data_IF_345801079783
#
_entry.id   IF_345801079783
#
_cell.length_a   1.000
_cell.length_b   1.000
_cell.length_c   1.000
_cell.angle_alpha   90.00
_cell.angle_beta   90.00
_cell.angle_gamma   90.00
#
_symmetry.space_group_name_H-M   'P 1'
#
loop_
_entity.id
_entity.type
_entity.pdbx_description
1 polymer ?
#
# COMPACT_ATOMS: atom_id res chain seq x y z
N UNK A 1 -7.01 3.41 25.14
CA UNK A 1 -7.05 4.38 25.30
C UNK A 1 -6.29 4.99 24.21
N UNK A 2 -6.61 5.88 23.77
CA UNK A 2 -6.19 6.77 22.38
C UNK A 2 -4.88 7.86 22.96
N UNK A 3 -3.86 7.36 22.56
CA UNK A 3 -2.45 7.67 22.57
C UNK A 3 -1.81 8.96 21.50
N UNK A 4 -3.30 9.83 21.06
CA UNK A 4 -2.99 10.32 20.37
C UNK A 4 -3.08 11.82 20.92
N UNK A 5 -1.82 12.88 19.93
CA UNK A 5 -1.23 14.14 21.02
C UNK A 5 -3.17 14.66 20.43
N UNK A 6 -3.53 15.81 21.37
CA UNK A 6 -4.80 17.03 21.02
C UNK A 6 -4.29 17.75 19.57
N UNK A 7 -5.09 17.89 18.83
CA UNK A 7 -4.80 18.90 17.88
C UNK A 7 -4.18 20.39 18.37
N UNK A 8 -2.65 20.66 17.93
CA UNK A 8 -2.39 21.58 18.75
C UNK A 8 -1.44 21.23 19.70
N UNK A 9 -1.65 20.56 20.33
CA UNK A 9 -0.74 20.16 21.30
C UNK A 9 1.08 19.72 21.26
N UNK A 10 2.06 20.63 21.85
CA UNK A 10 3.41 20.58 21.74
C UNK A 10 4.06 19.07 21.79
N UNK A 11 3.03 17.99 22.24
CA UNK A 11 3.59 16.66 22.54
C UNK A 11 3.92 16.02 21.29
N UNK A 12 5.21 15.31 21.40
CA UNK A 12 5.24 14.57 20.45
C UNK A 12 4.68 13.33 20.12
N UNK A 13 4.96 13.21 18.58
CA UNK A 13 4.58 11.96 18.06
C UNK A 13 4.92 11.03 19.27
N UNK A 14 3.80 9.92 19.52
CA UNK A 14 4.59 8.54 21.06
C UNK A 14 5.54 7.96 19.55
N UNK A 15 5.18 7.61 18.12
CA UNK A 15 6.07 6.47 17.26
C UNK A 15 7.11 7.41 16.46
N UNK A 16 8.16 7.36 15.79
CA UNK A 16 8.68 7.66 15.16
C UNK A 16 9.32 6.22 13.96
N UNK A 17 9.18 6.52 12.57
CA UNK A 17 9.77 5.71 11.61
C UNK A 17 10.95 5.28 11.21
N UNK A 18 11.50 4.34 11.40
CA UNK A 18 12.69 3.48 10.85
C UNK A 18 12.45 3.38 9.14
N UNK A 19 13.30 3.63 8.06
CA UNK A 19 13.18 3.51 6.41
C UNK A 19 13.21 1.92 6.47
N UNK A 20 12.53 1.22 7.10
CA UNK A 20 12.79 -0.51 6.67
C UNK A 20 11.07 -0.56 5.95
N UNK A 21 10.88 -0.90 4.93
CA UNK A 21 9.96 -1.14 4.19
C UNK A 21 9.54 -2.87 4.00
N UNK A 22 8.81 -3.17 5.11
CA UNK A 22 8.61 -5.38 4.93
C UNK A 22 8.08 -5.19 3.88
N UNK A 23 6.67 -4.52 3.29
CA UNK A 23 5.88 -4.65 2.39
C UNK A 23 6.13 -3.82 1.49
N UNK A 24 5.90 -4.59 0.48
CA UNK A 24 5.35 -3.56 -1.57
C UNK A 24 4.70 -4.10 -2.06
N UNK A 25 3.79 -3.74 -2.46
CA UNK A 25 3.12 -4.73 -3.46
C UNK A 25 2.22 -3.57 -4.90
N UNK A 26 2.57 -3.92 -5.95
CA UNK A 26 1.30 -2.96 -6.85
C UNK A 26 -0.03 -3.63 -6.63
N UNK A 27 -1.16 -2.58 -6.81
CA UNK A 27 -2.15 -2.46 -6.42
C UNK A 27 -3.31 -3.40 -7.59
N UNK A 28 -2.98 -2.61 -9.17
CA UNK A 28 -3.65 -3.19 -10.34
C UNK A 28 -4.50 -4.49 -10.21
N UNK A 29 -3.80 -5.86 -9.61
CA UNK A 29 -4.07 -6.40 -9.73
C UNK A 29 -5.67 -7.08 -8.28
N UNK A 30 -6.00 -6.29 -7.45
CA UNK A 30 -6.36 -6.35 -6.47
C UNK A 30 -7.40 -5.46 -6.55
N UNK A 31 -8.53 -4.75 -7.54
CA UNK A 31 -9.46 -4.05 -7.85
C UNK A 31 -10.61 -5.61 -8.87
N UNK A 32 -11.69 -5.74 -8.05
CA UNK A 32 -12.63 -6.69 -8.45
C UNK A 32 -13.90 -5.90 -8.87
N UNK A 33 -14.35 -6.63 -9.87
CA UNK A 33 -15.80 -6.16 -10.37
C UNK A 33 -16.82 -7.49 -10.39
N UNK A 34 -18.11 -7.19 -10.56
CA UNK A 34 -19.08 -8.02 -10.96
C UNK A 34 -19.15 -7.97 -12.24
N UNK A 35 -19.30 -9.05 -12.91
CA UNK A 35 -18.75 -9.47 -14.09
C UNK A 35 -20.13 -9.20 -15.01
N UNK A 36 -21.02 -9.36 -14.44
CA UNK A 36 -22.29 -8.35 -14.91
C UNK A 36 -22.86 -6.96 -14.98
N UNK A 37 -21.74 -6.56 -14.01
CA UNK A 37 -22.01 -4.78 -13.34
C UNK A 37 -21.47 -3.93 -15.06
N UNK A 38 -21.55 -4.20 -15.61
CA UNK A 38 -21.00 -3.41 -17.22
C UNK A 38 -19.99 -2.74 -16.61
N UNK A 39 -18.86 -2.74 -15.83
CA UNK A 39 -17.45 -1.95 -15.69
C UNK A 39 -16.75 -2.78 -16.75
N UNK A 40 -16.04 -1.73 -17.44
CA UNK A 40 -15.28 -1.73 -18.31
C UNK A 40 -14.00 -1.18 -18.43
N UNK A 41 -13.70 0.39 -17.93
CA UNK A 41 -12.74 1.29 -17.40
C UNK A 41 -13.11 1.63 -15.88
N UNK A 42 -12.02 2.24 -14.96
CA UNK A 42 -12.08 2.94 -14.00
C UNK A 42 -13.06 4.03 -13.72
N UNK A 43 -13.30 4.93 -14.79
CA UNK A 43 -14.20 5.71 -15.04
C UNK A 43 -16.03 5.42 -15.06
N UNK A 44 -15.97 4.25 -15.30
CA UNK A 44 -17.52 3.55 -14.99
C UNK A 44 -18.16 3.60 -13.68
N UNK A 45 -16.71 3.75 -12.97
CA UNK A 45 -16.94 3.37 -10.84
C UNK A 45 -17.44 4.99 -10.41
N UNK A 46 -17.53 6.17 -11.96
CA UNK A 46 -18.42 7.36 -11.39
C UNK A 46 -19.20 7.23 -10.88
N UNK A 47 -20.08 7.96 -9.59
CA UNK A 47 -21.29 7.95 -8.98
C UNK A 47 -21.76 5.78 -8.11
N UNK A 48 -20.55 5.42 -9.10
CA UNK A 48 -21.00 4.11 -8.24
C UNK A 48 -20.42 3.74 -6.59
N UNK A 49 -20.85 2.62 -6.27
CA UNK A 49 -20.34 1.91 -4.94
C UNK A 49 -19.44 1.22 -5.22
N UNK A 50 -18.18 1.38 -4.69
CA UNK A 50 -16.61 0.36 -4.44
C UNK A 50 -16.65 -0.33 -2.59
N UNK A 51 -16.43 -1.15 -2.33
CA UNK A 51 -16.55 -1.83 -1.76
C UNK A 51 -14.41 -2.08 -1.04
N UNK A 52 -14.69 -1.85 0.12
CA UNK A 52 -13.01 -2.01 0.33
C UNK A 52 -13.47 -2.21 2.31
N UNK A 53 -12.50 -3.32 2.81
CA UNK A 53 -12.72 -3.72 4.26
C UNK A 53 -13.00 -2.33 5.09
N UNK A 54 -12.38 -1.36 4.80
CA UNK A 54 -12.61 -0.21 5.56
C UNK A 54 -11.49 1.04 4.55
N UNK A 55 -11.97 1.96 4.71
CA UNK A 55 -11.28 3.31 4.32
C UNK A 55 -9.62 3.32 4.46
N UNK A 56 -9.42 3.48 5.12
CA UNK A 56 -7.82 4.21 5.97
C UNK A 56 -6.34 2.79 5.01
N UNK A 57 -6.86 1.88 4.48
CA UNK A 57 -5.88 0.75 4.56
C UNK A 57 -4.96 1.23 3.48
N UNK A 58 -3.23 1.27 3.46
CA UNK A 58 -2.49 1.77 2.32
C UNK A 58 -2.88 1.35 1.25
N UNK A 59 -3.02 0.06 1.38
CA UNK A 59 -4.03 -0.64 -0.25
C UNK A 59 -5.00 0.18 -0.89
N UNK A 60 -5.93 0.91 0.39
CA UNK A 60 -7.03 1.38 -0.49
C UNK A 60 -6.54 2.99 -0.94
N UNK A 61 -5.32 3.55 -0.22
CA UNK A 61 -5.39 5.21 -0.27
C UNK A 61 -4.02 4.83 -1.78
N UNK A 62 -3.27 3.36 -2.05
CA UNK A 62 -2.36 3.59 -3.37
C UNK A 62 -3.60 3.18 -4.56
N UNK A 63 -4.71 2.72 -4.18
CA UNK A 63 -5.46 2.10 -5.50
C UNK A 63 -6.29 3.73 -5.93
N UNK A 64 -6.83 4.35 -4.39
CA UNK A 64 -7.37 5.43 -5.06
C UNK A 64 -6.83 6.43 -5.56
N UNK A 65 -5.65 6.65 -5.37
CA UNK A 65 -4.66 7.66 -6.14
C UNK A 65 -4.07 6.98 -7.39
N UNK A 66 -3.80 6.14 -7.84
CA UNK A 66 -3.12 5.36 -8.81
C UNK A 66 -4.51 5.73 -9.71
N UNK A 67 -6.27 5.17 -9.42
CA UNK A 67 -7.06 5.58 -9.93
C UNK A 67 -7.32 7.15 -10.62
N UNK A 68 -7.34 8.06 -9.36
CA UNK A 68 -7.02 9.24 -9.69
C UNK A 68 -5.88 9.76 -10.78
N UNK A 69 -5.07 9.67 -10.21
CA UNK A 69 -3.83 10.15 -11.45
C UNK A 69 -3.32 9.31 -12.47
N UNK A 70 -3.96 8.47 -13.03
CA UNK A 70 -3.83 7.49 -14.14
C UNK A 70 -4.66 7.20 -15.03
N UNK A 71 -6.06 7.09 -14.54
CA UNK A 71 -7.68 6.57 -15.01
C UNK A 71 -8.16 8.10 -14.55
N UNK A 72 -7.86 9.03 -14.19
CA UNK A 72 -8.84 10.03 -13.85
C UNK A 72 -10.24 9.99 -13.31
N UNK A 73 -9.88 8.49 -12.31
CA UNK A 73 -11.25 8.32 -11.55
C UNK A 73 -10.85 9.27 -10.05
N UNK A 74 -11.65 10.26 -9.71
CA UNK A 74 -11.77 11.01 -8.36
C UNK A 74 -12.23 10.15 -7.44
N UNK A 75 -11.53 9.84 -5.81
CA UNK A 75 -12.09 9.21 -5.44
C UNK A 75 -13.45 9.88 -4.68
N UNK A 76 -13.66 11.28 -4.90
CA UNK A 76 -14.41 11.48 -4.27
C UNK A 76 -16.10 11.73 -5.53
N UNK A 77 -16.21 10.85 -6.34
CA UNK A 77 -16.94 10.55 -7.34
C UNK A 77 -17.57 9.23 -7.20
N UNK A 78 -16.96 8.45 -6.27
CA UNK A 78 -17.30 7.39 -5.54
C UNK A 78 -18.07 7.26 -4.57
N UNK A 79 -18.55 6.15 -4.15
CA UNK A 79 -19.21 5.91 -2.68
C UNK A 79 -18.47 4.87 -2.28
N UNK A 80 -18.16 5.06 -1.20
CA UNK A 80 -17.05 3.86 -0.40
C UNK A 80 -17.92 3.15 0.29
N UNK A 81 -18.19 1.88 0.70
CA UNK A 81 -18.75 1.10 0.86
C UNK A 81 -17.68 -0.16 1.65
N UNK A 82 -17.88 0.22 3.38
CA UNK A 82 -16.97 0.06 4.15
C UNK A 82 -17.12 -1.38 5.39
N UNK A 83 -16.65 -2.45 5.47
CA UNK A 83 -17.01 -3.64 6.25
C UNK A 83 -16.90 -3.16 7.90
N UNK A 84 -15.92 -2.85 7.83
CA UNK A 84 -15.59 -2.13 9.27
C UNK A 84 -15.70 -1.03 9.62
N UNK A 85 -15.38 -0.20 10.90
CA UNK A 85 -14.69 1.18 11.07
C UNK A 85 -13.14 1.22 11.14
N UNK A 86 -12.84 2.21 10.94
CA UNK A 86 -11.32 2.98 10.90
C UNK A 86 -10.75 2.30 12.30
N UNK A 87 -9.56 1.59 11.90
CA UNK A 87 -8.28 1.71 12.93
C UNK A 87 -8.29 3.22 13.68
N UNK A 88 -8.20 4.41 12.64
CA UNK A 88 -7.69 5.26 13.52
C UNK A 88 -9.04 6.33 13.28
N UNK A 89 -9.44 6.99 13.89
CA UNK A 89 -11.12 8.21 13.81
C UNK A 89 -10.08 8.92 13.18
N UNK A 90 -10.80 9.32 12.28
CA UNK A 90 -10.55 10.35 11.21
C UNK A 90 -12.54 10.94 10.74
N UNK A 91 -12.40 12.74 10.22
CA UNK A 91 -13.49 12.67 10.08
C UNK A 91 -13.60 13.11 8.51
N UNK A 92 -14.49 12.32 7.85
CA UNK A 92 -14.07 12.46 6.43
C UNK A 92 -14.38 14.01 5.86
N UNK A 93 -13.67 14.49 4.69
CA UNK A 93 -14.48 15.48 4.27
C UNK A 93 -15.83 15.23 4.19
N UNK A 94 -16.47 16.79 3.81
CA UNK A 94 -18.15 16.64 3.52
C UNK A 94 -18.34 16.13 2.25
N UNK A 95 -17.93 16.22 1.16
CA UNK A 95 -18.18 15.47 -0.34
C UNK A 95 -17.45 14.43 -0.21
N UNK A 96 -16.86 13.53 0.67
CA UNK A 96 -16.64 12.30 0.56
C UNK A 96 -17.61 11.26 1.24
N UNK A 97 -18.11 10.31 0.43
CA UNK A 97 -18.96 9.25 0.48
C UNK A 97 -18.25 8.02 1.35
N UNK A 98 -18.84 7.92 2.59
CA UNK A 98 -18.21 6.55 2.90
C UNK A 98 -19.22 6.35 3.73
N UNK A 99 -19.94 4.68 3.21
CA UNK A 99 -21.17 4.10 4.25
C UNK A 99 -20.90 2.83 4.16
N UNK A 100 -21.55 2.57 5.45
CA UNK A 100 -21.19 0.89 6.63
C UNK A 100 -22.25 0.09 5.96
N UNK A 101 -22.09 -1.28 5.31
CA UNK A 101 -22.58 -2.06 5.20
C UNK A 101 -23.22 -2.49 6.73
N UNK A 102 -24.31 -3.09 5.94
CA UNK A 102 -25.40 -3.89 7.40
C UNK A 102 -24.91 -5.07 8.05
N UNK A 103 -25.29 -4.90 9.12
CA UNK A 103 -24.35 -5.91 10.23
C UNK A 103 -24.85 -7.56 9.60
N UNK A 104 -23.72 -8.21 9.72
CA UNK A 104 -23.63 -9.38 8.87
C UNK A 104 -23.37 -9.60 7.62
N UNK A 105 -23.36 -8.87 6.59
CA UNK A 105 -23.09 -8.52 5.66
C UNK A 105 -21.32 -8.78 5.00
N UNK A 106 -21.06 -9.37 4.08
CA UNK A 106 -19.63 -9.71 3.49
C UNK A 106 -19.50 -8.98 2.14
N UNK A 107 -18.25 -8.08 1.94
CA UNK A 107 -17.91 -7.36 0.90
C UNK A 107 -18.04 -8.31 0.02
N UNK A 108 -17.28 -9.15 -0.05
CA UNK A 108 -16.99 -10.29 -1.21
C UNK A 108 -17.84 -11.21 -1.48
N UNK A 109 -18.86 -11.49 -0.91
CA UNK A 109 -20.05 -12.16 -1.04
C UNK A 109 -20.82 -11.13 -1.62
N UNK A 110 -21.30 -10.09 -1.40
CA UNK A 110 -22.08 -8.28 -1.66
C UNK A 110 -21.65 -8.29 -3.38
N UNK A 111 -20.40 -8.33 -3.26
CA UNK A 111 -19.44 -8.59 -4.94
C UNK A 111 -19.79 -9.32 -5.99
N UNK A 112 -20.26 -10.45 -5.29
CA UNK A 112 -20.28 -11.84 -6.18
C UNK A 112 -22.10 -12.06 -6.08
N UNK A 113 -23.30 -11.74 -5.72
CA UNK A 113 -24.50 -11.45 -5.87
C UNK A 113 -24.35 -9.83 -6.25
N UNK A 114 -24.09 -8.95 -6.93
CA UNK A 114 -24.03 -7.83 -7.71
C UNK A 114 -24.21 -6.94 -6.53
N UNK A 115 -24.60 -6.65 -5.60
CA UNK A 115 -25.04 -5.84 -4.63
C UNK A 115 -24.19 -4.26 -4.97
N UNK A 116 -22.89 -4.26 -4.98
CA UNK A 116 -21.94 -3.60 -5.08
C UNK A 116 -21.25 -4.07 -6.53
N UNK A 117 -21.36 -2.99 -7.31
CA UNK A 117 -20.43 -3.48 -8.62
C UNK A 117 -18.87 -3.64 -8.62
N UNK A 118 -17.75 -3.11 -7.57
CA UNK A 118 -16.48 -3.42 -7.64
C UNK A 118 -16.52 -3.34 -6.20
N UNK A 119 -14.92 -3.73 -5.50
CA UNK A 119 -13.65 -4.17 -4.38
C UNK A 119 -12.83 -3.77 -4.99
N UNK A 120 -12.18 -2.83 -4.13
CA UNK A 120 -10.61 -2.48 -3.85
C UNK A 120 -10.50 -3.63 -2.49
N UNK A 121 -9.28 -5.05 -3.02
CA UNK A 121 -9.22 -5.77 -1.68
C UNK A 121 -7.49 -6.06 -1.25
N UNK A 122 -7.28 -5.95 -0.20
CA UNK A 122 -5.71 -6.42 0.03
C UNK A 122 -5.74 -7.42 -0.41
N UNK A 123 -6.54 -8.37 -0.59
CA UNK A 123 -6.12 -9.59 -0.98
C UNK A 123 -7.30 -10.61 -1.80
N UNK A 124 -7.65 -11.37 -1.97
CA UNK A 124 -8.41 -12.20 -3.09
C UNK A 124 -9.34 -12.49 -2.80
N UNK A 125 -10.57 -12.40 -2.79
CA UNK A 125 -11.85 -12.40 -2.54
C UNK A 125 -12.41 -13.61 -2.55
N UNK A 126 -12.81 -14.22 -1.24
CA UNK A 126 -12.99 -15.92 -1.02
C UNK A 126 -13.90 -16.61 -2.52
N UNK A 127 -14.87 -15.62 -2.77
CA UNK A 127 -15.63 -16.39 -4.24
C UNK A 127 -14.48 -16.47 -4.96
N UNK A 128 -14.02 -15.63 -5.51
CA UNK A 128 -12.58 -15.49 -6.84
C UNK A 128 -11.57 -16.48 -6.53
N UNK A 129 -11.36 -16.96 -5.15
CA UNK A 129 -10.50 -17.69 -5.12
C UNK A 129 -10.68 -19.32 -5.20
N UNK A 130 -12.05 -19.39 -4.86
CA UNK A 130 -13.14 -20.62 -4.97
C UNK A 130 -13.75 -20.51 -6.62
N UNK A 131 -13.17 -19.79 -7.66
CA UNK A 131 -13.24 -20.14 -8.71
C UNK A 131 -14.46 -19.20 -9.70
N UNK A 132 -14.80 -18.74 -8.46
CA UNK A 132 -16.54 -18.27 -8.79
C UNK A 132 -16.39 -16.77 -10.11
N UNK A 133 -16.96 -17.06 -11.20
CA UNK A 133 -17.04 -16.34 -12.50
C UNK A 133 -17.50 -15.01 -12.43
N UNK A 134 -18.51 -14.77 -11.64
CA UNK A 134 -18.93 -13.80 -11.19
C UNK A 134 -18.58 -12.21 -10.50
N UNK A 135 -17.07 -12.95 -10.44
CA UNK A 135 -16.02 -12.01 -9.91
C UNK A 135 -14.67 -11.97 -10.56
N UNK A 136 -14.26 -10.68 -10.96
CA UNK A 136 -13.21 -11.29 -12.12
C UNK A 136 -12.64 -9.41 -11.70
N UNK A 137 -10.73 -9.32 -12.52
CA UNK A 137 -10.48 -8.31 -12.08
C UNK A 137 -10.86 -7.61 -12.94
N UNK A 138 -10.98 -6.21 -12.61
CA UNK A 138 -11.35 -4.65 -13.89
C UNK A 138 -9.50 -4.76 -14.75
N UNK A 139 -8.51 -5.41 -14.34
CA UNK A 139 -7.09 -5.29 -15.13
C UNK A 139 -7.17 -6.54 -15.11
N UNK A 140 -7.58 -7.29 -16.15
CA UNK A 140 -6.96 -8.69 -16.14
C UNK A 140 -5.64 -8.82 -16.80
N UNK A 141 -4.82 -7.86 -17.59
CA UNK A 141 -3.78 -7.67 -17.75
C UNK A 141 -2.53 -6.57 -16.84
N UNK A 142 -3.05 -6.92 -15.18
CA UNK A 142 -2.76 -5.95 -14.41
C UNK A 142 -0.64 -6.07 -14.16
N UNK A 143 -0.72 -7.27 -14.73
CA UNK A 143 0.89 -7.57 -14.59
C UNK A 143 1.63 -6.45 -15.11
N UNK A 144 1.04 -6.54 -16.98
CA UNK A 144 1.61 -5.40 -17.62
C UNK A 144 1.28 -3.85 -17.12
N UNK A 145 0.23 -3.83 -16.70
CA UNK A 145 0.01 -2.23 -16.27
C UNK A 145 0.67 -2.05 -15.29
N UNK A 146 1.42 -2.76 -14.45
CA UNK A 146 1.89 -2.58 -13.10
C UNK A 146 3.39 -2.14 -13.89
N UNK A 147 3.70 -3.05 -14.51
CA UNK A 147 5.46 -2.75 -14.91
C UNK A 147 5.50 -1.25 -15.98
N UNK A 148 4.40 -1.07 -16.32
CA UNK A 148 3.98 0.42 -17.66
C UNK A 148 3.94 1.27 -15.89
N UNK A 149 3.49 1.42 -15.55
CA UNK A 149 3.19 2.12 -14.33
C UNK A 149 4.59 2.31 -13.28
N UNK A 150 5.20 1.37 -12.88
CA UNK A 150 6.37 1.11 -12.75
C UNK A 150 7.49 2.31 -13.75
N UNK A 151 7.93 1.46 -14.62
CA UNK A 151 8.78 2.15 -15.65
C UNK A 151 8.38 3.79 -16.15
N UNK A 152 7.29 4.02 -15.93
CA UNK A 152 7.24 5.66 -15.88
C UNK A 152 7.10 6.25 -14.97
N UNK A 153 6.79 5.98 -13.46
CA UNK A 153 6.79 6.32 -12.05
C UNK A 153 8.01 6.10 -10.96
N UNK A 154 8.52 5.47 -11.39
CA UNK A 154 9.52 4.64 -11.00
C UNK A 154 9.07 3.93 -9.32
N UNK A 155 7.79 4.18 -9.28
CA UNK A 155 7.24 3.50 -7.74
C UNK A 155 6.36 2.38 -7.85
N UNK A 156 7.42 1.61 -6.71
CA UNK A 156 6.62 0.21 -6.14
C UNK A 156 6.21 0.70 -5.21
N UNK A 157 5.01 0.52 -4.92
CA UNK A 157 4.13 1.01 -3.88
C UNK A 157 5.04 0.32 -2.45
N UNK A 158 5.08 1.21 -1.63
CA UNK A 158 5.21 0.49 -0.02
C UNK A 158 3.94 0.56 0.44
N UNK A 159 3.47 -0.34 0.91
CA UNK A 159 2.65 -0.90 1.86
C UNK A 159 2.79 -0.42 3.95
N UNK A 160 3.65 -0.93 3.62
CA UNK A 160 4.19 -0.94 5.50
C UNK A 160 5.02 -0.10 5.62
N UNK A 161 5.61 0.35 6.85
CA UNK A 161 6.86 1.79 7.41
C UNK A 161 6.90 1.09 8.58
N UNK A 162 8.01 0.05 9.15
CA UNK A 162 8.20 0.01 10.87
C UNK A 162 8.49 1.31 11.75
N UNK A 163 7.91 1.14 12.82
CA UNK A 163 7.80 2.50 14.24
C UNK A 163 8.45 1.63 15.31
N UNK A 164 9.21 2.70 15.48
CA UNK A 164 9.59 2.62 17.06
C UNK A 164 8.82 3.46 17.94
N UNK A 165 8.54 3.45 19.37
CA UNK A 165 8.08 4.28 20.46
C UNK A 165 9.00 4.93 20.20
N UNK A 166 8.73 6.45 20.11
CA UNK A 166 9.44 7.66 20.68
C UNK A 166 10.71 7.33 21.87
N UNK A 167 9.68 7.36 23.04
CA UNK A 167 10.67 7.04 24.28
C UNK A 167 11.74 6.22 24.53
N UNK A 168 11.52 5.06 23.31
CA UNK A 168 13.10 3.95 23.62
C UNK A 168 13.51 4.55 22.50
N UNK A 169 13.41 5.72 21.37
CA UNK A 169 14.46 6.63 20.05
C UNK A 169 15.07 7.18 21.44
N UNK A 170 14.17 7.72 22.37
CA UNK A 170 14.77 9.39 23.30
C UNK A 170 15.86 8.62 23.98
N UNK A 171 15.58 7.37 24.98
CA UNK A 171 16.18 6.47 26.13
C UNK A 171 17.16 6.11 25.31
N UNK A 172 17.29 5.45 23.83
CA UNK A 172 18.75 4.44 23.42
C UNK A 172 18.86 4.84 21.73
N UNK A 173 19.28 6.09 21.61
CA UNK A 173 19.26 7.04 20.66
C UNK A 173 20.54 6.07 18.87
N UNK A 174 20.88 4.94 19.57
CA UNK A 174 21.58 3.88 18.65
C UNK A 174 20.36 2.68 17.97
N UNK A 175 19.17 2.67 18.95
CA UNK A 175 18.39 2.04 18.40
C UNK A 175 17.58 1.73 16.83
N UNK A 176 17.39 2.74 16.55
CA UNK A 176 16.84 3.05 14.82
C UNK A 176 18.00 2.76 14.07
N UNK A 177 19.41 2.86 14.00
CA UNK A 177 20.50 2.42 13.27
C UNK A 177 20.85 0.97 13.00
N UNK A 178 20.87 0.26 14.27
CA UNK A 178 21.02 -0.91 14.94
C UNK A 178 19.94 -1.93 14.18
N UNK A 179 18.55 -1.51 14.45
CA UNK A 179 17.85 -2.37 14.07
C UNK A 179 17.02 -2.30 12.55
N UNK A 180 18.02 -1.06 12.06
CA UNK A 180 17.71 -0.71 10.42
C UNK A 180 18.79 -2.05 9.76
N UNK A 181 20.04 -2.13 10.58
CA UNK A 181 21.23 -3.20 10.14
C UNK A 181 20.29 -4.47 10.13
N UNK A 182 19.84 -4.32 11.42
CA UNK A 182 18.97 -6.22 11.55
C UNK A 182 18.21 -6.36 10.62
N UNK A 183 17.69 -5.43 10.18
CA UNK A 183 16.28 -5.98 8.75
C UNK A 183 17.36 -6.23 7.55
N UNK A 184 18.09 -5.46 7.18
CA UNK A 184 19.08 -5.18 5.89
C UNK A 184 19.84 -6.93 6.50
N UNK A 185 20.16 -7.12 7.33
CA UNK A 185 20.94 -9.18 7.03
C UNK A 185 19.79 -9.66 7.19
N UNK A 186 18.63 -9.27 7.38
CA UNK A 186 17.80 -10.36 7.59
C UNK A 186 17.10 -10.73 6.19
N UNK A 187 17.25 -9.39 5.40
CA UNK A 187 16.37 -9.37 4.08
C UNK A 187 17.60 -10.24 3.15
N UNK A 188 18.70 -9.57 3.36
CA UNK A 188 19.95 -10.23 2.77
C UNK A 188 19.52 -12.05 2.74
N UNK A 189 19.40 -12.52 4.01
CA UNK A 189 19.08 -14.09 4.50
C UNK A 189 17.70 -14.44 3.71
N UNK A 190 16.95 -13.52 3.37
CA UNK A 190 15.23 -14.28 2.95
C UNK A 190 15.88 -14.34 1.44
N UNK A 191 16.68 -13.07 0.56
CA UNK A 191 16.63 -13.37 -0.56
C UNK A 191 17.92 -14.39 -0.80
N UNK A 192 18.79 -14.78 -0.08
CA UNK A 192 19.33 -16.47 -0.40
C UNK A 192 18.36 -17.44 -0.10
N UNK A 193 17.60 -17.32 0.91
CA UNK A 193 16.76 -18.59 0.73
C UNK A 193 15.97 -18.38 -0.19
N UNK A 194 15.15 -17.00 -1.07
CA UNK A 194 14.28 -17.80 -2.02
C UNK A 194 15.19 -17.62 -3.11
N UNK A 195 16.19 -17.70 -3.45
CA UNK A 195 17.38 -17.72 -4.58
C UNK A 195 18.10 -19.03 -4.48
N UNK A 196 17.06 -20.01 -3.55
CA UNK A 196 17.31 -21.28 -3.58
C UNK A 196 16.02 -22.35 -3.57
N UNK A 197 15.99 -22.72 -4.77
CA UNK A 197 14.99 -23.71 -5.03
C UNK A 197 14.50 -24.74 -4.33
N UNK A 198 15.31 -25.06 -3.74
CA UNK A 198 15.29 -26.34 -2.57
C UNK A 198 14.35 -26.20 -1.25
N UNK A 199 14.08 -24.30 -1.30
CA UNK A 199 13.80 -23.78 -0.30
C UNK A 199 12.43 -23.58 -0.20
N UNK A 200 12.28 -22.88 -1.34
CA UNK A 200 10.60 -22.50 -1.89
C UNK A 200 10.08 -23.62 -2.99
N UNK A 201 9.51 -24.41 -2.65
CA UNK A 201 8.58 -25.18 -3.95
C UNK A 201 7.77 -24.69 -4.89
N UNK A 202 8.21 -23.79 -5.50
CA UNK A 202 7.64 -23.49 -6.58
C UNK A 202 8.40 -23.75 -8.17
N UNK A 203 7.53 -24.65 -9.04
CA UNK A 203 8.24 -25.31 -10.41
C UNK A 203 8.90 -23.51 -10.90
N UNK A 204 8.86 -22.08 -10.84
CA UNK A 204 8.95 -21.20 -11.66
C UNK A 204 9.68 -19.95 -11.11
N UNK A 205 10.10 -20.67 -9.43
CA UNK A 205 10.87 -19.49 -8.31
C UNK A 205 12.04 -19.01 -9.16
N UNK A 206 12.67 -19.33 -10.06
CA UNK A 206 14.23 -19.13 -10.52
C UNK A 206 13.36 -18.02 -11.53
N UNK A 207 12.75 -18.42 -12.53
CA UNK A 207 12.29 -17.44 -13.42
C UNK A 207 11.90 -16.55 -12.75
N UNK A 208 10.75 -16.16 -11.83
CA UNK A 208 10.15 -15.66 -11.42
C UNK A 208 11.04 -14.39 -10.71
N UNK A 209 12.38 -14.27 -10.07
CA UNK A 209 13.23 -14.18 -9.39
C UNK A 209 14.01 -13.56 -10.65
N UNK A 210 14.57 -13.89 -11.71
CA UNK A 210 15.15 -13.30 -12.81
C UNK A 210 13.92 -12.30 -13.91
N UNK A 211 13.34 -12.85 -13.90
CA UNK A 211 12.58 -11.43 -14.48
C UNK A 211 11.93 -10.22 -13.05
N UNK A 212 11.76 -10.72 -12.25
CA UNK A 212 11.58 -9.29 -11.57
C UNK A 212 13.03 -8.65 -11.09
N UNK A 213 14.07 -9.31 -11.22
CA UNK A 213 15.61 -8.75 -11.08
C UNK A 213 15.36 -7.79 -12.49
N UNK A 214 15.49 -8.28 -13.28
CA UNK A 214 15.38 -7.25 -14.58
C UNK A 214 14.63 -6.31 -14.79
N UNK A 215 13.10 -6.42 -14.37
CA UNK A 215 11.82 -5.27 -14.40
C UNK A 215 12.08 -4.08 -13.14
N UNK A 216 12.44 -4.49 -12.26
CA UNK A 216 12.56 -3.98 -10.78
C UNK A 216 13.73 -3.69 -10.12
N UNK A 217 15.30 -4.36 -10.85
CA UNK A 217 16.31 -3.89 -10.60
C UNK A 217 16.93 -5.01 -9.57
N UNK A 218 17.85 -5.35 -8.49
CA UNK A 218 18.72 -6.04 -7.79
C UNK A 218 17.90 -6.14 -6.63
N UNK A 219 17.44 -5.17 -5.96
CA UNK A 219 16.85 -4.63 -4.57
C UNK A 219 15.48 -3.98 -4.76
N UNK A 220 14.59 -4.34 -5.16
CA UNK A 220 13.07 -3.61 -5.23
C UNK A 220 12.60 -3.44 -4.38
N UNK A 221 13.35 -4.01 -2.79
CA UNK A 221 13.31 -3.81 -1.29
C UNK A 221 13.99 -3.29 -0.83
N UNK A 222 14.68 -2.22 -1.55
CA UNK A 222 15.69 -1.25 -0.71
C UNK A 222 15.63 -0.46 0.27
N UNK A 223 15.84 -0.64 1.27
CA UNK A 223 15.58 0.24 2.38
C UNK A 223 16.27 2.11 2.39
N UNK A 224 15.80 2.46 3.40
CA UNK A 224 16.36 3.90 3.76
C UNK A 224 15.78 4.36 2.75
N UNK A 225 15.77 6.05 3.20
CA UNK A 225 15.35 7.27 2.39
C UNK A 225 16.31 7.81 0.79
N UNK A 226 16.44 6.53 0.21
CA UNK A 226 16.51 7.15 -1.37
C UNK A 226 15.83 7.23 -2.13
N UNK A 227 16.01 8.51 -2.94
CA UNK A 227 15.64 8.71 -4.04
C UNK A 227 14.11 8.14 -4.30
N UNK A 228 14.12 6.72 -4.69
CA UNK A 228 13.06 6.26 -5.20
C UNK A 228 12.17 6.24 -3.93
N UNK A 229 12.65 5.89 -2.76
CA UNK A 229 11.82 5.36 -1.85
C UNK A 229 11.18 6.93 -1.08
N UNK A 230 12.16 7.71 -1.01
CA UNK A 230 11.31 9.14 -0.85
C UNK A 230 10.29 9.73 -1.60
N UNK A 231 10.53 9.11 -3.37
CA UNK A 231 9.33 9.56 -4.14
C UNK A 231 7.85 8.44 -3.79
N UNK A 232 8.41 7.38 -3.46
CA UNK A 232 7.16 6.99 -3.46
C UNK A 232 6.37 7.36 -1.57
N UNK A 233 7.08 7.20 -0.87
CA UNK A 233 6.88 8.01 0.35
C UNK A 233 5.65 9.48 0.39
N UNK A 234 6.35 10.28 -0.23
CA UNK A 234 5.91 11.57 -0.65
C UNK A 234 4.57 11.16 -1.69
N UNK A 235 4.49 10.77 -2.45
CA UNK A 235 3.20 10.04 -3.23
C UNK A 235 2.49 9.77 -2.27
N UNK A 236 2.55 8.76 -1.87
CA UNK A 236 1.34 8.40 -0.12
C UNK A 236 1.50 9.12 0.41
N UNK A 237 1.92 10.23 1.01
CA UNK A 237 1.56 11.10 1.82
C UNK A 237 0.81 12.27 0.90
N UNK A 238 0.81 12.64 -0.17
CA UNK A 238 0.03 13.53 -0.90
C UNK A 238 -1.45 12.91 -1.27
N UNK A 239 -0.77 11.69 -1.20
CA UNK A 239 -2.85 10.77 -1.53
C UNK A 239 -3.58 10.87 -0.47
N UNK A 240 -2.64 10.52 0.65
CA UNK A 240 -3.10 10.72 1.86
C UNK A 240 -4.07 11.67 2.52
N UNK A 241 -3.08 12.97 2.21
CA UNK A 241 -3.70 14.03 2.17
C UNK A 241 -5.06 14.55 1.63
N UNK A 242 -5.03 14.37 -0.04
CA UNK A 242 -5.90 14.58 -0.78
C UNK A 242 -7.08 13.75 -0.26
N UNK A 243 -6.76 12.69 0.15
CA UNK A 243 -8.01 12.04 0.68
C UNK A 243 -8.81 12.32 1.74
N UNK A 244 -8.29 13.04 2.49
CA UNK A 244 -8.21 14.19 3.99
C UNK A 244 -8.32 13.09 4.83
N UNK A 245 -7.24 12.27 4.97
CA UNK A 245 -7.24 11.40 6.31
C UNK A 245 -5.90 12.63 7.46
N UNK A 246 -5.10 13.48 6.93
CA UNK A 246 -4.59 13.93 7.49
C UNK A 246 -4.93 15.81 7.26
N UNK A 247 -4.69 16.38 7.99
CA UNK A 247 -5.32 17.96 7.76
C UNK A 247 -3.56 18.31 7.37
N UNK A 248 -2.85 18.36 7.55
CA UNK A 248 -1.15 18.67 6.77
C UNK A 248 -0.46 18.08 6.56
N UNK A 249 0.63 17.95 5.39
CA UNK A 249 1.84 17.23 4.91
C UNK A 249 2.95 17.87 5.63
N UNK A 250 3.56 16.47 6.57
CA UNK A 250 4.77 16.91 7.24
C UNK A 250 6.20 16.35 6.17
N UNK A 251 6.88 17.37 5.72
CA UNK A 251 8.42 17.04 5.78
C UNK A 251 8.53 15.43 6.36
N UNK A 252 9.15 14.41 5.16
CA UNK A 252 9.78 13.34 5.62
C UNK A 252 10.51 13.25 6.79
N UNK A 253 11.79 13.93 6.59
CA UNK A 253 12.34 13.96 7.67
C UNK A 253 12.37 14.16 8.92
N UNK A 254 10.63 15.15 9.55
CA UNK A 254 9.84 15.20 10.55
C UNK A 254 9.39 13.56 11.22
N UNK A 255 9.55 12.72 10.04
CA UNK A 255 8.46 11.28 10.62
C UNK A 255 9.41 10.44 11.08
N UNK A 256 10.63 10.25 9.89
CA UNK A 256 11.80 9.59 10.72
C UNK A 256 12.72 9.56 11.17
N UNK A 257 12.98 8.32 12.23
CA UNK A 257 14.68 8.71 12.74
C UNK A 257 15.62 8.92 11.86
N UNK A 258 16.76 9.32 12.46
CA UNK A 258 18.15 9.50 11.86
C UNK A 258 18.49 8.03 11.83
N UNK A 259 18.83 7.33 11.17
CA UNK A 259 19.68 5.97 10.99
C UNK A 259 20.79 5.89 10.56
N UNK A 260 21.59 7.08 10.55
CA UNK A 260 23.30 7.31 9.69
C UNK A 260 23.75 5.64 9.34
N UNK A 261 22.36 5.55 8.07
CA UNK A 261 23.10 4.67 7.34
C UNK A 261 23.07 5.58 5.95
N UNK A 262 24.42 6.22 6.11
CA UNK A 262 25.14 7.20 5.08
C UNK A 262 24.85 6.85 3.72
N UNK A 263 24.56 6.99 2.94
CA UNK A 263 24.35 7.47 1.14
C UNK A 263 24.72 5.75 0.91
N UNK A 264 24.25 4.81 0.73
CA UNK A 264 24.52 3.60 0.25
C UNK A 264 24.11 3.65 -1.14
N UNK A 265 24.93 4.68 -1.50
CA UNK A 265 25.21 5.00 -3.33
C UNK A 265 26.28 4.27 -3.56
N UNK A 266 25.82 3.21 -4.65
CA UNK A 266 26.54 2.91 -5.49
C UNK A 266 27.70 3.00 -5.55
N UNK A 267 28.36 1.62 -4.82
CA UNK A 267 30.15 1.06 -5.65
C UNK A 267 29.07 0.41 -6.76
N UNK A 268 29.26 0.76 -7.70
CA UNK A 268 29.76 0.35 -9.25
C UNK A 268 31.06 -0.76 -8.44
N UNK A 269 30.88 -2.15 -8.20
CA UNK A 269 31.90 -2.84 -8.31
C UNK A 269 32.02 -3.69 -9.88
N UNK A 270 33.17 -3.24 -10.38
CA UNK A 270 33.83 -4.09 -11.78
C UNK A 270 33.57 -5.60 -11.91
#
# INVERSE_FOLDING_TARGET
>A
PDTRPEPGSSARAPLTAIPVFLHRRFRHGFLFINAAAGIRAPKDLIGRQVGGTNFQPASNIWMRGILQDEYGLPHRQVTWVVERSEDVAFTPPKDLRIEMIAPGKKLDLMLAEGEIPAMLSPELPRPFRAGDKRIVRLFPDYKDLELAYFRRTGIFPIMHVTTIKQEIVDKFPWVPTNLTKAFEAAKAIAYRRIANPRVVPLAWVRTALEEQEEMLGRDPWAYGLTPANRKNLETVLRYTFEQGMISKMLPLDALFADTDLGDAGGSDGT
#
